data_IF_077229724590
#
_entry.id   IF_077229724590
#
_cell.length_a   1.000
_cell.length_b   1.000
_cell.length_c   1.000
_cell.angle_alpha   90.00
_cell.angle_beta   90.00
_cell.angle_gamma   90.00
#
_symmetry.space_group_name_H-M   'P 1'
#
loop_
_entity.id
_entity.type
_entity.pdbx_description
1 polymer ?
#
# COMPACT_ATOMS: atom_id res chain seq x y z
N UNK A 1 -2.39 21.78 -2.71
CA UNK A 1 -1.90 20.29 -3.24
C UNK A 1 -2.46 19.53 -2.34
N UNK A 2 -2.98 18.62 -2.57
CA UNK A 2 -4.16 17.84 -1.65
C UNK A 2 -3.53 16.41 -1.75
N UNK A 3 -2.65 15.74 -0.40
CA UNK A 3 -2.22 14.82 0.35
C UNK A 3 -3.39 13.94 0.83
N UNK A 4 -3.20 12.54 -0.03
CA UNK A 4 -3.89 11.51 0.77
C UNK A 4 -2.58 10.75 1.99
N UNK A 5 -2.52 10.64 3.55
CA UNK A 5 -2.35 9.77 4.02
C UNK A 5 -3.07 8.68 4.56
N UNK A 6 -1.61 7.62 4.39
CA UNK A 6 -1.91 6.10 4.35
C UNK A 6 -1.50 6.02 5.55
N UNK A 7 -1.64 5.54 6.77
CA UNK A 7 -1.08 5.03 8.23
C UNK A 7 -1.38 3.42 8.39
N UNK A 8 0.03 3.08 7.77
CA UNK A 8 0.04 1.35 8.21
C UNK A 8 0.00 1.11 6.77
N UNK A 9 1.22 -0.22 6.28
CA UNK A 9 1.00 -0.51 5.09
C UNK A 9 0.44 -2.27 5.84
N UNK A 10 -0.46 -2.06 6.24
CA UNK A 10 -1.45 -4.19 5.84
C UNK A 10 -1.75 -3.74 4.82
N UNK A 11 -2.95 -5.43 5.10
CA UNK A 11 -4.06 -5.04 3.84
C UNK A 11 -4.51 -4.32 3.31
N UNK A 12 -5.52 -3.04 4.75
CA UNK A 12 -6.21 -2.45 4.07
C UNK A 12 -5.76 -1.48 3.50
N UNK A 13 -4.58 -1.03 4.46
CA UNK A 13 -3.68 0.47 4.05
C UNK A 13 -2.75 0.33 2.46
N UNK A 14 -2.09 -0.98 2.28
CA UNK A 14 -1.21 -1.44 0.78
C UNK A 14 -2.87 -0.86 -0.21
N UNK A 15 -3.71 -1.42 -0.01
CA UNK A 15 -4.71 -1.59 -1.15
C UNK A 15 -5.48 -0.43 -1.14
N UNK A 16 -5.85 0.43 0.22
CA UNK A 16 -6.04 1.65 -0.15
C UNK A 16 -5.31 2.39 -0.87
N UNK A 17 -3.69 2.66 -0.88
CA UNK A 17 -2.75 3.38 -1.49
C UNK A 17 -3.05 3.28 -2.55
N UNK A 18 -2.85 2.07 -3.31
CA UNK A 18 -2.91 1.59 -4.26
C UNK A 18 -4.29 1.81 -5.30
N UNK A 19 -5.15 1.43 -4.42
CA UNK A 19 -6.11 1.94 -5.33
C UNK A 19 -6.51 3.96 -5.73
N UNK A 20 -5.91 3.97 -4.59
CA UNK A 20 -5.65 5.85 -4.69
C UNK A 20 -4.91 6.35 -5.67
N UNK A 21 -3.80 5.16 -5.77
CA UNK A 21 -3.05 5.52 -7.19
C UNK A 21 -3.81 4.91 -8.39
N UNK A 22 -4.19 4.12 -8.51
CA UNK A 22 -4.99 3.94 -9.80
C UNK A 22 -5.65 4.94 -10.04
N UNK A 23 -6.51 4.80 -9.03
CA UNK A 23 -7.96 6.39 -8.84
C UNK A 23 -7.06 7.44 -9.76
N UNK A 24 -6.22 8.11 -9.22
CA UNK A 24 -5.38 9.74 -9.59
C UNK A 24 -5.26 9.07 -11.19
N UNK A 25 -4.52 7.69 -11.33
CA UNK A 25 -4.48 7.56 -12.77
C UNK A 25 -5.63 8.12 -13.59
N UNK A 26 -6.77 7.03 -13.63
CA UNK A 26 -7.66 7.40 -14.19
C UNK A 26 -8.13 8.66 -14.49
N UNK A 27 -8.31 9.86 -13.60
CA UNK A 27 -8.65 10.89 -13.37
C UNK A 27 -7.83 11.72 -14.00
N UNK A 28 -6.41 11.59 -14.58
CA UNK A 28 -5.20 11.81 -15.13
C UNK A 28 -5.30 13.62 -14.50
N UNK A 29 -5.34 14.80 -15.39
CA UNK A 29 -4.37 15.77 -15.30
C UNK A 29 -5.44 16.38 -13.88
N UNK A 30 -6.85 16.24 -13.62
CA UNK A 30 -7.28 16.86 -12.61
C UNK A 30 -6.73 16.30 -11.23
N UNK A 31 -5.62 15.37 -10.79
CA UNK A 31 -5.50 14.45 -10.24
C UNK A 31 -3.95 14.56 -9.94
N UNK A 32 -3.29 15.13 -10.72
CA UNK A 32 -2.03 15.05 -11.05
C UNK A 32 -1.17 15.44 -9.83
N UNK A 33 -1.77 16.73 -9.42
CA UNK A 33 -0.93 17.41 -8.08
C UNK A 33 -1.23 16.49 -6.84
N UNK A 34 -2.35 15.65 -6.38
CA UNK A 34 -2.48 14.40 -5.52
C UNK A 34 -1.27 13.89 -5.38
N UNK A 35 -0.67 13.92 -4.06
CA UNK A 35 0.28 13.49 -3.74
C UNK A 35 -0.39 12.03 -2.47
N UNK A 36 0.11 10.88 -2.41
CA UNK A 36 -0.49 9.73 -2.15
C UNK A 36 0.68 9.30 -0.72
N UNK A 37 0.93 9.41 -0.25
CA UNK A 37 1.99 9.17 1.21
C UNK A 37 1.41 7.82 2.17
N UNK A 38 2.16 6.73 1.94
CA UNK A 38 2.36 5.99 2.97
C UNK A 38 3.50 5.60 4.14
N UNK A 39 3.63 5.71 5.43
CA UNK A 39 3.89 5.28 6.68
C UNK A 39 3.69 4.08 6.94
N UNK A 40 4.82 3.48 7.39
CA UNK A 40 4.71 2.59 8.02
C UNK A 40 6.02 2.02 8.53
N UNK A 41 5.98 1.34 9.96
CA UNK A 41 6.73 1.11 10.67
C UNK A 41 7.88 -0.01 10.37
N UNK A 42 7.33 -0.68 8.89
CA UNK A 42 8.24 -1.45 8.35
C UNK A 42 8.73 -1.30 6.65
N UNK A 43 10.07 -1.57 6.12
CA UNK A 43 10.12 -1.27 4.92
C UNK A 43 9.57 -2.56 3.98
N UNK A 44 8.33 -3.52 4.26
CA UNK A 44 8.12 -4.51 4.58
C UNK A 44 6.31 -4.84 4.23
N UNK A 45 5.50 -5.17 3.42
CA UNK A 45 4.45 -5.39 3.82
C UNK A 45 4.20 -7.26 4.36
N UNK A 46 3.63 -7.36 5.64
CA UNK A 46 3.49 -8.72 5.92
C UNK A 46 2.04 -8.98 5.39
N UNK A 47 2.15 -10.39 5.01
CA UNK A 47 0.93 -11.51 4.58
C UNK A 47 0.75 -12.14 5.93
N UNK A 48 0.16 -10.99 7.04
CA UNK A 48 -0.34 -11.35 7.94
C UNK A 48 -0.86 -12.72 8.94
N UNK A 49 -1.78 -12.96 7.58
CA UNK A 49 -2.30 -14.45 7.85
C UNK A 49 -1.82 -15.75 7.63
N UNK A 50 -0.17 -15.72 7.34
CA UNK A 50 0.91 -16.59 7.36
C UNK A 50 1.77 -16.25 8.27
N UNK A 51 1.51 -15.17 9.29
CA UNK A 51 2.48 -15.27 10.29
C UNK A 51 2.74 -16.39 11.28
N UNK A 52 1.42 -17.48 11.28
CA UNK A 52 1.44 -18.76 12.29
C UNK A 52 2.85 -19.96 11.29
N UNK A 53 3.20 -19.42 10.02
CA UNK A 53 3.96 -20.38 9.33
C UNK A 53 5.09 -20.30 9.82
N UNK A 54 6.49 -21.26 10.07
CA UNK A 54 7.30 -21.16 10.87
C UNK A 54 8.54 -21.35 9.84
N UNK A 55 8.10 -21.17 8.34
CA UNK A 55 9.49 -21.54 7.81
C UNK A 55 8.52 -20.95 6.16
N UNK A 56 9.05 -20.21 5.69
CA UNK A 56 8.68 -19.60 4.50
C UNK A 56 9.43 -19.76 2.72
N UNK A 57 10.74 -20.41 2.84
CA UNK A 57 11.62 -20.51 2.30
C UNK A 57 10.74 -21.44 0.81
N UNK A 58 9.87 -22.18 1.63
CA UNK A 58 9.04 -22.84 -0.10
C UNK A 58 8.04 -22.12 -0.66
N UNK A 59 7.83 -21.19 -0.13
CA UNK A 59 6.89 -20.47 -0.93
C UNK A 59 6.92 -18.94 -1.59
N UNK A 60 8.14 -18.57 -1.30
CA UNK A 60 8.98 -17.61 -2.44
C UNK A 60 8.80 -18.40 -3.54
N UNK A 61 8.30 -18.07 -4.29
CA UNK A 61 8.06 -18.02 -5.96
C UNK A 61 9.10 -17.26 -6.90
#
# INVERSE_FOLDING_TARGET
MARILVLGAGFAGLWAALGAARKRDEIGARAADTEILVIDRNAYHNIRVRNYEVDLADVAL
#
